data_IF_225557878253
#
_entry.id   IF_225557878253
#
_cell.length_a   1.000
_cell.length_b   1.000
_cell.length_c   1.000
_cell.angle_alpha   90.00
_cell.angle_beta   90.00
_cell.angle_gamma   90.00
#
_symmetry.space_group_name_H-M   'P 1'
#
loop_
_entity.id
_entity.type
_entity.pdbx_description
1 polymer ?
#
# COMPACT_ATOMS: atom_id res chain seq x y z
N UNK A 1 2.69 -3.43 20.17
CA UNK A 1 2.95 -2.68 21.82
C UNK A 1 3.26 -1.17 20.78
N UNK A 2 3.08 -0.28 21.92
CA UNK A 2 2.62 1.06 21.37
C UNK A 2 4.52 1.66 22.07
N UNK A 3 5.12 2.12 20.68
CA UNK A 3 6.63 2.71 21.57
C UNK A 3 7.02 3.59 22.79
N UNK A 4 8.18 3.43 23.35
CA UNK A 4 8.39 3.97 24.73
C UNK A 4 8.15 5.60 24.56
N UNK A 5 8.93 6.29 24.04
CA UNK A 5 9.08 7.46 23.52
C UNK A 5 6.75 8.09 23.19
N UNK A 6 6.72 7.27 21.79
CA UNK A 6 4.91 7.54 22.44
C UNK A 6 4.01 7.56 23.76
N UNK A 7 4.94 6.24 24.30
CA UNK A 7 3.43 6.03 25.53
C UNK A 7 3.82 7.59 26.53
N UNK A 8 5.54 7.85 26.59
CA UNK A 8 5.89 8.49 27.48
C UNK A 8 4.93 10.47 27.11
N UNK A 9 5.05 10.62 25.96
CA UNK A 9 4.30 11.86 25.27
C UNK A 9 2.83 11.68 25.69
N UNK A 10 2.36 10.21 25.65
CA UNK A 10 0.90 10.54 26.13
C UNK A 10 0.33 10.72 27.20
N UNK A 11 1.32 9.86 28.43
CA UNK A 11 1.17 10.19 29.86
C UNK A 11 1.92 11.79 30.03
N UNK A 12 2.12 11.71 29.30
CA UNK A 12 2.92 13.40 29.94
C UNK A 12 1.45 14.27 29.36
N UNK A 13 0.99 13.82 28.77
CA UNK A 13 -0.44 14.83 28.10
C UNK A 13 -1.52 14.91 29.20
N UNK A 14 -1.85 13.50 29.58
CA UNK A 14 -2.52 13.30 30.50
C UNK A 14 -2.59 13.69 32.01
N UNK A 15 -1.06 14.01 32.08
CA UNK A 15 -1.20 14.43 33.38
C UNK A 15 -0.92 15.75 33.49
N UNK A 16 -0.92 16.62 32.17
CA UNK A 16 -1.24 17.76 31.99
C UNK A 16 -2.23 18.03 32.13
N UNK A 17 -2.98 17.89 31.52
CA UNK A 17 -4.19 17.69 31.87
C UNK A 17 -5.31 17.41 32.88
N UNK A 18 -4.62 16.64 33.67
CA UNK A 18 -4.92 16.39 35.35
C UNK A 18 -4.69 17.44 35.68
N UNK A 19 -3.60 17.77 35.99
CA UNK A 19 -2.79 19.26 36.28
C UNK A 19 -3.68 20.42 36.33
N UNK A 20 -4.18 21.00 34.92
CA UNK A 20 -4.95 21.64 34.18
C UNK A 20 -6.48 21.43 34.71
N UNK A 21 -6.80 19.96 35.59
CA UNK A 21 -8.11 20.04 35.59
C UNK A 21 -9.04 19.84 34.54
N UNK A 22 -8.91 19.56 33.13
CA UNK A 22 -9.52 19.33 32.51
C UNK A 22 -10.39 18.31 32.55
N UNK A 23 -11.97 17.98 31.86
CA UNK A 23 -12.58 17.24 31.93
C UNK A 23 -12.73 15.81 31.26
N UNK A 24 -11.95 16.16 30.24
CA UNK A 24 -11.64 15.40 28.78
C UNK A 24 -10.55 15.32 28.46
N UNK A 25 -9.81 14.46 27.75
CA UNK A 25 -8.70 14.57 26.53
C UNK A 25 -8.84 13.74 25.25
N UNK A 26 -9.20 14.92 24.25
CA UNK A 26 -9.37 14.88 23.30
C UNK A 26 -8.36 14.57 22.58
N UNK A 27 -8.72 14.14 20.65
CA UNK A 27 -7.96 14.66 19.80
C UNK A 27 -6.69 14.99 19.37
N UNK A 28 -6.89 16.26 19.85
CA UNK A 28 -6.37 17.64 19.80
C UNK A 28 -5.41 17.58 20.92
N UNK A 29 -5.15 16.94 21.97
CA UNK A 29 -4.75 16.68 22.80
C UNK A 29 -3.51 15.63 23.04
N UNK A 30 -4.26 14.94 21.55
CA UNK A 30 -3.29 14.05 21.14
C UNK A 30 -2.22 14.11 19.91
N UNK A 31 -2.83 15.09 18.82
CA UNK A 31 -2.36 16.00 18.03
C UNK A 31 -0.85 17.19 18.93
N UNK A 32 -1.47 17.16 19.80
CA UNK A 32 -0.26 18.19 20.88
C UNK A 32 0.82 17.81 20.98
N UNK A 33 0.40 15.90 21.66
CA UNK A 33 1.45 15.13 22.10
C UNK A 33 2.64 14.53 20.98
N UNK A 34 2.07 14.53 19.77
CA UNK A 34 2.55 14.42 18.39
C UNK A 34 3.55 15.33 17.99
N UNK A 35 3.26 16.23 18.10
CA UNK A 35 4.28 17.38 17.46
C UNK A 35 5.31 17.62 18.63
N UNK A 36 5.55 17.05 19.58
CA UNK A 36 6.83 16.75 20.25
C UNK A 36 7.55 15.89 20.29
N UNK A 37 7.22 14.73 18.57
CA UNK A 37 7.84 13.32 18.40
C UNK A 37 8.87 13.96 17.55
N UNK A 38 9.63 13.54 17.55
CA UNK A 38 10.98 14.03 16.16
C UNK A 38 10.65 13.68 14.82
N UNK A 39 9.95 12.54 14.54
CA UNK A 39 9.35 12.05 13.55
C UNK A 39 7.99 12.70 12.57
N UNK A 40 7.49 13.43 13.85
CA UNK A 40 6.56 14.43 13.34
C UNK A 40 6.96 15.80 13.19
N UNK A 41 7.74 16.42 13.78
CA UNK A 41 8.47 17.18 13.82
C UNK A 41 8.89 17.60 12.45
N UNK A 42 9.87 16.54 12.19
CA UNK A 42 10.68 16.30 10.83
C UNK A 42 9.92 16.42 9.64
N UNK A 43 8.63 15.28 9.73
CA UNK A 43 7.80 15.34 8.43
C UNK A 43 7.27 17.21 8.17
N UNK A 44 6.83 17.32 9.54
CA UNK A 44 6.18 19.19 9.85
C UNK A 44 7.13 20.28 8.86
N UNK A 45 8.19 19.68 9.50
CA UNK A 45 9.26 21.38 8.81
C UNK A 45 9.49 20.82 7.64
N UNK A 46 9.37 19.36 7.05
CA UNK A 46 9.54 19.09 5.37
C UNK A 46 9.10 19.58 4.83
N UNK A 47 7.26 19.91 5.55
CA UNK A 47 6.31 20.08 4.64
C UNK A 47 6.48 21.98 4.72
N UNK A 48 7.37 22.20 5.17
CA UNK A 48 7.53 23.80 5.42
C UNK A 48 6.28 24.45 6.64
N UNK A 49 5.69 23.81 7.62
CA UNK A 49 4.72 23.94 8.17
C UNK A 49 5.26 24.92 9.41
N UNK A 50 4.64 25.64 10.37
CA UNK A 50 4.99 26.38 11.52
C UNK A 50 4.63 25.26 12.49
N UNK A 51 4.87 24.82 12.75
CA UNK A 51 4.82 24.19 13.81
C UNK A 51 4.49 25.05 15.34
N UNK A 52 5.25 25.90 15.75
CA UNK A 52 4.90 26.86 16.72
C UNK A 52 3.17 27.53 16.59
N UNK A 53 2.80 28.10 15.60
CA UNK A 53 1.60 28.29 15.21
C UNK A 53 0.56 27.30 15.63
N UNK A 54 0.73 26.17 14.52
CA UNK A 54 -0.09 25.61 14.94
C UNK A 54 -0.15 24.48 15.90
N UNK A 55 0.81 24.80 17.29
CA UNK A 55 0.77 24.41 18.58
C UNK A 55 0.29 25.69 19.58
N UNK A 56 0.53 26.47 19.18
CA UNK A 56 -0.62 27.95 19.52
C UNK A 56 -2.02 28.09 19.65
N UNK A 57 -2.28 27.82 18.35
CA UNK A 57 -3.97 26.94 18.03
C UNK A 57 -4.30 26.14 18.68
N UNK A 58 -3.69 24.93 18.40
CA UNK A 58 -4.48 23.92 19.70
C UNK A 58 -4.23 24.11 20.95
N UNK A 59 -3.52 24.79 21.47
CA UNK A 59 -3.85 24.83 23.29
C UNK A 59 -5.01 26.10 23.31
N UNK A 60 -4.69 27.10 22.28
CA UNK A 60 -5.69 27.64 22.06
C UNK A 60 -7.36 27.54 22.14
N UNK A 61 -7.35 26.51 21.41
CA UNK A 61 -8.42 25.17 20.82
C UNK A 61 -8.95 24.48 22.47
N UNK A 62 -7.83 23.93 22.99
CA UNK A 62 -8.11 23.12 24.03
C UNK A 62 -8.80 23.85 25.01
N UNK A 63 -8.24 25.14 25.52
CA UNK A 63 -8.29 26.03 26.61
C UNK A 63 -9.78 26.85 26.22
N UNK A 64 -10.31 26.89 25.26
CA UNK A 64 -11.98 27.75 24.86
C UNK A 64 -12.94 26.60 25.18
N UNK A 65 -12.51 25.10 24.55
CA UNK A 65 -13.34 24.32 24.71
C UNK A 65 -13.25 23.40 25.16
N UNK A 66 -12.55 22.87 26.13
CA UNK A 66 -12.47 21.67 27.15
C UNK A 66 -12.48 22.51 28.33
N UNK A 67 -13.88 22.01 29.53
CA UNK A 67 -14.48 22.00 30.19
C UNK A 67 -13.61 21.98 31.86
N UNK A 68 -12.90 22.88 32.60
CA UNK A 68 -12.30 22.38 33.68
C UNK A 68 -13.33 22.29 34.92
N UNK A 69 -12.88 21.22 35.59
CA UNK A 69 -13.42 20.39 36.90
C UNK A 69 -13.39 21.10 38.10
N UNK A 70 -14.90 21.79 38.53
CA UNK A 70 -14.39 22.26 40.11
C UNK A 70 -13.77 21.81 41.14
N UNK A 71 -12.88 22.62 41.67
CA UNK A 71 -11.88 22.37 42.95
C UNK A 71 -12.72 20.94 44.36
N UNK A 72 -13.73 20.57 44.12
CA UNK A 72 -14.31 19.65 44.95
C UNK A 72 -14.66 18.46 44.48
N UNK A 73 -14.23 18.04 42.81
CA UNK A 73 -14.55 17.08 42.71
C UNK A 73 -13.71 16.11 42.83
N UNK A 74 -13.31 14.84 42.83
CA UNK A 74 -12.46 14.10 42.20
C UNK A 74 -12.06 14.10 40.91
N UNK A 75 -10.77 13.97 40.53
CA UNK A 75 -10.17 14.33 38.98
C UNK A 75 -9.81 12.98 38.57
N UNK A 76 -10.94 12.33 37.59
CA UNK A 76 -10.66 11.33 36.91
C UNK A 76 -10.85 11.67 35.34
N UNK A 77 -10.10 11.68 34.74
CA UNK A 77 -10.03 12.38 33.36
C UNK A 77 -10.18 11.21 32.76
N UNK A 78 -11.07 11.05 31.87
CA UNK A 78 -11.91 10.73 30.66
C UNK A 78 -11.29 10.60 29.35
N UNK A 79 -10.74 9.77 28.52
CA UNK A 79 -9.69 9.70 27.26
C UNK A 79 -11.19 10.11 26.11
N UNK A 80 -11.50 10.96 25.84
CA UNK A 80 -12.86 11.02 24.69
C UNK A 80 -12.74 9.84 23.51
N UNK A 81 -14.38 9.18 23.14
CA UNK A 81 -14.12 7.98 22.74
C UNK A 81 -13.27 8.34 21.23
N UNK A 82 -13.48 9.21 20.63
CA UNK A 82 -12.28 9.73 19.44
C UNK A 82 -10.84 9.79 19.78
N UNK A 83 -10.67 9.99 20.34
CA UNK A 83 -9.17 9.79 21.34
C UNK A 83 -8.65 8.05 21.43
N UNK A 84 -9.47 7.50 22.09
CA UNK A 84 -9.28 6.17 22.29
C UNK A 84 -9.45 5.36 20.92
N UNK A 85 -10.57 5.67 19.89
CA UNK A 85 -10.41 5.03 18.25
C UNK A 85 -9.58 5.50 17.77
N UNK A 86 -9.19 6.78 17.91
CA UNK A 86 -7.57 6.93 16.95
C UNK A 86 -6.30 5.60 17.64
N UNK A 87 -6.57 5.42 19.02
CA UNK A 87 -4.72 4.84 19.54
C UNK A 87 -5.54 3.50 19.15
N UNK A 88 -6.97 2.76 18.98
CA UNK A 88 -7.01 1.46 19.03
C UNK A 88 -6.76 1.22 17.24
N UNK A 89 -7.61 2.29 16.47
CA UNK A 89 -7.00 2.25 15.08
C UNK A 89 -5.49 1.83 14.62
N UNK A 90 -5.02 3.32 15.40
CA UNK A 90 -3.46 2.96 14.98
C UNK A 90 -2.72 1.42 15.71
N UNK A 91 -3.09 0.60 16.75
CA UNK A 91 -2.34 -0.55 16.78
C UNK A 91 -3.15 -1.18 16.26
N UNK A 92 -4.28 -1.79 15.87
CA UNK A 92 -4.91 -2.51 14.72
C UNK A 92 -4.20 -2.27 13.00
N UNK A 93 -3.64 -0.89 12.61
CA UNK A 93 -2.86 -0.98 11.46
C UNK A 93 -1.56 -1.57 11.70
N UNK A 94 -0.89 -1.19 12.60
CA UNK A 94 0.19 -1.49 12.68
C UNK A 94 0.23 -3.44 13.09
N UNK A 95 -0.58 -3.93 13.89
CA UNK A 95 -0.74 -5.44 13.84
C UNK A 95 -1.04 -5.79 12.15
N UNK A 96 -2.01 -5.42 11.83
CA UNK A 96 -2.53 -5.94 9.86
C UNK A 96 -1.50 -5.83 9.34
N UNK A 97 -0.02 -4.44 9.31
CA UNK A 97 0.94 -4.65 8.94
C UNK A 97 2.03 -5.30 9.14
N UNK A 98 1.76 -5.75 10.05
CA UNK A 98 3.15 -7.40 10.80
C UNK A 98 4.08 -6.43 11.76
N UNK A 99 3.81 -5.28 11.96
CA UNK A 99 4.89 -4.21 12.92
C UNK A 99 4.62 -4.49 14.39
N UNK A 100 5.76 -4.56 15.22
CA UNK A 100 5.72 -5.28 16.23
C UNK A 100 5.76 -3.92 16.92
N UNK A 101 5.07 -2.70 16.85
CA UNK A 101 5.33 -1.08 16.99
C UNK A 101 4.63 -0.45 16.76
N UNK A 102 4.06 0.00 17.32
CA UNK A 102 3.14 1.01 16.96
C UNK A 102 3.85 3.13 17.20
N UNK A 103 4.30 3.67 16.00
CA UNK A 103 4.74 4.76 16.08
C UNK A 103 4.14 5.87 15.83
N UNK A 104 4.88 7.06 16.41
CA UNK A 104 3.85 8.55 16.59
C UNK A 104 3.20 8.52 15.08
N UNK A 105 3.90 7.97 13.71
CA UNK A 105 3.60 8.08 12.47
C UNK A 105 2.15 7.57 12.42
N UNK A 106 2.05 6.32 13.16
CA UNK A 106 0.83 5.86 12.72
C UNK A 106 -0.10 6.18 13.34
N UNK A 107 0.03 6.68 14.58
CA UNK A 107 -0.91 7.76 15.20
C UNK A 107 -1.16 9.15 14.44
N UNK A 108 -0.78 9.67 13.61
CA UNK A 108 -0.47 10.76 13.34
C UNK A 108 -1.52 10.45 12.18
N UNK A 109 -1.00 9.37 11.31
CA UNK A 109 -2.58 8.95 10.20
C UNK A 109 -3.62 8.56 10.78
N UNK A 110 -3.73 7.93 11.95
CA UNK A 110 -4.70 7.43 12.64
C UNK A 110 -6.00 8.85 12.82
N UNK A 111 -5.60 9.88 13.35
CA UNK A 111 -6.08 11.02 13.42
C UNK A 111 -6.89 11.81 12.29
N UNK A 112 -6.51 11.35 11.62
CA UNK A 112 -7.16 11.94 9.75
C UNK A 112 -8.88 11.21 9.77
N UNK A 113 -8.83 10.16 10.54
CA UNK A 113 -9.83 8.79 10.55
C UNK A 113 -11.37 9.72 11.59
N UNK A 114 -11.07 10.57 12.39
CA UNK A 114 -11.70 11.36 13.12
C UNK A 114 -12.26 12.90 12.07
N UNK A 115 -13.06 12.17 11.41
CA UNK A 115 -13.24 13.62 10.38
C UNK A 115 -13.55 15.14 10.78
N UNK A 116 -14.32 14.86 12.19
CA UNK A 116 -15.06 16.12 12.65
C UNK A 116 -14.28 16.56 14.19
N UNK A 117 -13.12 16.22 14.32
CA UNK A 117 -12.31 16.88 14.86
C UNK A 117 -11.20 17.86 14.40
N UNK A 118 -11.73 18.72 14.99
CA UNK A 118 -10.68 20.19 14.96
C UNK A 118 -9.34 20.10 14.79
N UNK A 119 -8.78 18.82 15.27
CA UNK A 119 -7.51 18.88 15.30
C UNK A 119 -7.28 18.08 13.68
N UNK A 120 -7.99 17.88 12.93
CA UNK A 120 -7.96 17.22 11.41
C UNK A 120 -8.49 18.44 10.30
N UNK A 121 -9.24 19.73 10.88
CA UNK A 121 -9.24 21.00 10.49
C UNK A 121 -7.99 21.61 10.62
N UNK A 122 -7.41 21.67 11.60
CA UNK A 122 -6.08 22.82 11.58
C UNK A 122 -5.55 21.96 10.65
N UNK A 123 -5.23 20.73 10.67
CA UNK A 123 -4.16 20.11 9.90
C UNK A 123 -4.71 20.29 7.90
N UNK A 124 -5.54 20.26 7.95
CA UNK A 124 -5.92 20.59 6.12
C UNK A 124 -6.07 22.33 6.25
N UNK A 125 -6.07 23.01 6.51
CA UNK A 125 -5.97 24.33 6.77
C UNK A 125 -4.41 24.74 6.24
N UNK A 126 -3.41 23.80 7.27
CA UNK A 126 -1.81 23.72 7.09
C UNK A 126 -1.82 22.80 5.61
N UNK A 127 -3.04 22.73 5.04
CA UNK A 127 -2.28 21.82 3.49
C UNK A 127 -1.98 20.19 3.78
N UNK A 128 -2.33 19.82 4.95
CA UNK A 128 -1.40 18.19 5.09
C UNK A 128 -2.75 17.45 5.19
N UNK A 129 -2.50 15.97 4.03
CA UNK A 129 -3.79 15.42 4.02
C UNK A 129 -3.04 14.10 4.40
N UNK A 130 -3.69 13.22 4.73
CA UNK A 130 -3.68 11.98 5.21
C UNK A 130 -2.54 11.18 4.66
N UNK A 131 -2.73 11.14 3.10
CA UNK A 131 -2.00 10.89 2.01
C UNK A 131 -0.33 11.61 2.15
N UNK A 132 -0.10 12.22 2.42
CA UNK A 132 1.12 13.34 2.77
C UNK A 132 1.85 12.33 3.83
N UNK A 133 0.82 12.36 5.03
CA UNK A 133 1.41 11.71 6.11
C UNK A 133 2.10 10.51 5.73
N UNK A 134 1.04 9.77 5.20
CA UNK A 134 1.36 8.24 4.76
C UNK A 134 2.79 8.41 3.92
N UNK A 135 3.13 9.10 3.01
CA UNK A 135 4.13 9.59 2.09
C UNK A 135 5.73 9.39 3.21
N UNK A 136 5.19 10.38 3.80
CA UNK A 136 5.76 10.55 4.98
C UNK A 136 6.85 9.35 5.45
N UNK A 137 5.88 8.60 6.04
CA UNK A 137 6.31 7.37 6.38
C UNK A 137 6.84 6.17 5.76
N UNK A 138 6.57 6.34 4.37
CA UNK A 138 7.03 5.61 3.64
C UNK A 138 8.63 6.09 3.13
N UNK A 139 9.26 7.10 3.39
CA UNK A 139 10.25 7.94 3.18
C UNK A 139 11.07 7.70 4.34
N UNK A 140 10.81 7.08 5.85
CA UNK A 140 11.72 7.45 7.06
C UNK A 140 12.14 5.89 7.08
N UNK A 141 11.19 4.76 6.13
CA UNK A 141 11.50 3.31 5.96
C UNK A 141 12.73 3.47 5.19
N UNK A 142 12.56 4.25 4.37
CA UNK A 142 14.15 4.14 3.51
C UNK A 142 15.63 4.62 3.82
N UNK A 143 15.25 5.23 4.90
CA UNK A 143 16.31 6.18 5.87
C UNK A 143 16.91 5.48 6.86
N UNK A 144 15.96 4.23 7.69
CA UNK A 144 16.92 3.44 8.82
C UNK A 144 17.75 2.59 7.94
N UNK A 145 17.81 1.90 6.61
CA UNK A 145 18.70 0.81 5.87
C UNK A 145 20.17 1.37 5.44
N UNK A 146 20.60 2.47 5.46
CA UNK A 146 21.72 3.06 5.46
C UNK A 146 22.82 3.98 6.64
N UNK A 147 23.19 2.92 7.75
CA UNK A 147 24.39 3.36 8.07
C UNK A 147 25.40 2.44 7.68
N UNK A 148 26.06 2.56 7.07
CA UNK A 148 27.75 2.30 6.31
C UNK A 148 28.06 2.35 4.93
N UNK A 149 28.16 3.55 4.56
CA UNK A 149 29.38 3.11 3.42
C UNK A 149 29.25 4.73 2.11
N UNK A 150 29.83 5.84 3.00
CA UNK A 150 30.61 7.32 2.51
C UNK A 150 31.46 6.44 1.16
N UNK A 151 30.45 7.21 -0.06
CA UNK A 151 30.99 8.11 -0.73
C UNK A 151 30.33 8.16 -2.96
N UNK A 152 29.88 9.46 -2.81
CA UNK A 152 30.02 9.92 -4.31
C UNK A 152 28.88 9.56 -5.47
N UNK A 153 28.04 10.43 -5.91
CA UNK A 153 27.42 10.71 -6.49
C UNK A 153 26.33 11.37 -6.68
N UNK A 154 26.07 12.29 -7.41
CA UNK A 154 25.01 13.39 -6.99
C UNK A 154 23.68 12.36 -7.97
N UNK A 155 22.60 12.38 -7.78
CA UNK A 155 21.87 11.90 -8.60
C UNK A 155 20.19 12.51 -7.71
N UNK A 156 19.36 12.59 -8.34
CA UNK A 156 18.05 13.44 -8.37
C UNK A 156 17.41 12.32 -7.65
N UNK A 157 16.70 13.45 -6.32
CA UNK A 157 15.53 12.74 -5.34
C UNK A 157 14.25 12.71 -6.58
N UNK A 158 13.75 11.42 -7.16
CA UNK A 158 12.88 10.46 -7.84
C UNK A 158 11.91 10.60 -6.59
N UNK A 159 10.79 10.99 -6.68
CA UNK A 159 9.88 10.45 -6.34
C UNK A 159 9.73 9.25 -6.62
N UNK A 160 8.81 8.30 -5.26
CA UNK A 160 8.89 6.74 -5.15
C UNK A 160 8.03 6.62 -6.34
N UNK A 161 8.38 5.47 -7.19
CA UNK A 161 7.57 5.35 -8.38
C UNK A 161 6.31 4.42 -7.76
N UNK A 162 5.28 4.98 -8.64
CA UNK A 162 3.82 3.99 -8.66
C UNK A 162 4.37 2.90 -8.41
N UNK A 163 5.03 1.75 -9.13
CA UNK A 163 5.67 0.88 -8.74
C UNK A 163 5.92 0.18 -7.74
N UNK A 164 6.65 1.00 -6.91
CA UNK A 164 6.86 0.72 -5.53
C UNK A 164 5.69 0.95 -4.86
N UNK A 165 4.90 1.46 -5.38
CA UNK A 165 3.53 1.62 -4.16
C UNK A 165 2.47 0.96 -4.06
N UNK A 166 2.39 0.71 -5.16
CA UNK A 166 1.42 -0.57 -6.15
C UNK A 166 1.18 -1.63 -6.51
N UNK A 167 2.59 -2.27 -6.63
CA UNK A 167 3.36 -3.38 -6.96
C UNK A 167 4.32 -4.14 -5.69
N UNK A 168 4.70 -5.11 -5.72
CA UNK A 168 5.32 -5.67 -4.95
C UNK A 168 6.53 -6.78 -6.24
N UNK A 169 7.58 -6.48 -6.17
CA UNK A 169 8.89 -6.81 -6.63
C UNK A 169 8.65 -8.11 -6.40
N UNK A 170 8.31 -9.73 -7.06
CA UNK A 170 8.64 -10.69 -6.92
C UNK A 170 10.26 -11.12 -7.33
N UNK A 171 11.04 -11.05 -8.05
CA UNK A 171 12.31 -10.58 -8.17
C UNK A 171 13.23 -10.87 -7.03
N UNK A 172 12.65 -9.30 -6.24
CA UNK A 172 13.93 -8.86 -5.34
C UNK A 172 13.38 -10.39 -4.20
N UNK A 173 12.18 -9.99 -3.79
CA UNK A 173 11.65 -11.76 -2.67
C UNK A 173 12.44 -13.04 -3.03
N UNK A 174 12.67 -13.17 -4.31
CA UNK A 174 13.09 -13.97 -4.72
C UNK A 174 14.53 -14.21 -4.06
N UNK A 175 15.55 -12.94 -4.70
CA UNK A 175 17.13 -12.71 -3.91
C UNK A 175 16.85 -12.60 -2.13
N UNK A 176 15.99 -12.32 -1.53
CA UNK A 176 16.12 -11.84 -0.37
C UNK A 176 15.48 -13.78 0.66
N UNK A 177 15.25 -14.57 -0.48
CA UNK A 177 14.95 -16.07 -0.09
C UNK A 177 13.31 -16.22 0.60
N UNK A 178 12.78 -15.11 0.35
CA UNK A 178 11.29 -14.75 1.05
C UNK A 178 10.26 -16.22 0.09
N UNK A 179 10.91 -16.49 -0.76
CA UNK A 179 9.69 -17.37 -1.87
C UNK A 179 10.41 -18.73 -1.70
N UNK A 180 9.37 -19.58 -1.10
CA UNK A 180 9.58 -21.10 -1.40
C UNK A 180 10.03 -21.20 -2.75
N UNK A 181 10.51 -22.81 -2.72
CA UNK A 181 10.30 -23.65 -3.62
C UNK A 181 9.70 -24.01 -4.60
N UNK A 182 9.60 -23.70 -5.54
CA UNK A 182 7.92 -24.61 -6.45
C UNK A 182 8.74 -25.60 -6.37
N UNK A 183 7.78 -26.61 -6.37
CA UNK A 183 7.97 -28.70 -6.50
C UNK A 183 6.82 -28.48 -7.57
N UNK A 184 7.02 -29.75 -8.20
CA UNK A 184 6.07 -30.44 -9.27
C UNK A 184 5.47 -29.55 -10.26
N UNK A 185 5.88 -28.12 -10.48
CA UNK A 185 4.90 -27.18 -12.03
C UNK A 185 5.89 -26.96 -12.63
N UNK A 186 6.93 -27.43 -13.01
CA UNK A 186 8.13 -27.30 -13.98
C UNK A 186 7.72 -27.09 -15.55
N UNK A 187 6.45 -28.03 -15.99
CA UNK A 187 6.16 -28.04 -17.38
C UNK A 187 4.99 -26.52 -17.00
N UNK A 188 4.30 -26.00 -16.05
CA UNK A 188 3.98 -24.97 -16.33
C UNK A 188 4.38 -24.02 -16.12
N UNK A 189 5.62 -23.73 -15.72
CA UNK A 189 6.42 -22.79 -15.48
C UNK A 189 7.24 -22.60 -17.34
N UNK A 190 7.71 -23.89 -17.51
CA UNK A 190 8.18 -23.84 -18.81
C UNK A 190 7.38 -23.27 -19.94
N UNK A 191 5.84 -23.72 -20.08
CA UNK A 191 5.05 -22.90 -20.19
C UNK A 191 4.50 -21.64 -20.63
N UNK A 192 5.04 -21.04 -19.16
CA UNK A 192 4.72 -19.54 -19.04
C UNK A 192 5.58 -18.75 -19.68
N UNK A 193 6.96 -19.41 -19.23
CA UNK A 193 8.15 -19.17 -20.37
C UNK A 193 8.16 -18.79 -21.76
N UNK A 194 7.75 -20.03 -22.45
CA UNK A 194 6.85 -20.10 -23.70
C UNK A 194 6.10 -19.31 -23.94
N UNK A 195 5.40 -18.97 -23.28
CA UNK A 195 4.26 -17.72 -24.09
C UNK A 195 5.12 -16.37 -24.10
N UNK A 196 5.68 -15.88 -22.64
CA UNK A 196 6.37 -14.56 -22.49
C UNK A 196 7.13 -14.72 -23.94
N UNK A 197 7.56 -15.55 -24.16
CA UNK A 197 8.75 -15.45 -25.10
C UNK A 197 8.69 -14.87 -26.45
N UNK A 198 6.95 -15.32 -26.60
CA UNK A 198 6.24 -15.42 -28.05
C UNK A 198 6.23 -13.39 -28.56
N UNK A 199 5.98 -13.07 -30.01
CA UNK A 199 6.11 -11.72 -29.84
C UNK A 199 4.26 -11.43 -30.18
N UNK A 200 3.35 -12.17 -30.38
CA UNK A 200 2.09 -12.00 -30.28
C UNK A 200 1.20 -13.23 -29.39
N UNK A 201 0.54 -12.92 -28.84
CA UNK A 201 -0.46 -13.25 -27.86
C UNK A 201 0.87 -14.17 -26.58
N UNK A 202 1.61 -12.47 -26.32
CA UNK A 202 2.67 -13.28 -25.13
C UNK A 202 2.11 -12.89 -23.79
N UNK A 203 1.02 -12.88 -23.75
CA UNK A 203 0.36 -12.73 -21.92
C UNK A 203 -0.10 -14.08 -21.70
N UNK A 204 0.66 -14.78 -21.03
CA UNK A 204 0.11 -16.08 -20.54
C UNK A 204 -1.01 -15.75 -19.45
N UNK A 205 -2.00 -16.87 -19.59
CA UNK A 205 -3.25 -16.62 -18.54
C UNK A 205 -3.51 -18.08 -17.81
N UNK A 206 -3.29 -18.00 -16.00
CA UNK A 206 -3.10 -19.29 -15.63
C UNK A 206 -4.41 -19.37 -14.96
N UNK A 207 -5.00 -20.19 -15.80
CA UNK A 207 -6.65 -20.55 -15.29
C UNK A 207 -6.90 -22.28 -14.63
N UNK A 208 -7.44 -21.80 -13.57
CA UNK A 208 -7.48 -23.18 -12.11
C UNK A 208 -8.70 -23.04 -11.16
N UNK A 209 -8.73 -24.05 -10.45
CA UNK A 209 -9.35 -23.79 -9.58
C UNK A 209 -8.70 -23.01 -8.42
N UNK A 210 -9.36 -22.55 -7.13
CA UNK A 210 -8.90 -21.48 -5.96
C UNK A 210 -7.83 -22.70 -5.69
N UNK A 211 -7.06 -22.08 -5.33
CA UNK A 211 -5.76 -22.73 -4.20
C UNK A 211 -4.73 -24.24 -4.90
N UNK A 212 -4.90 -23.82 -6.39
CA UNK A 212 -3.60 -25.25 -6.85
C UNK A 212 -2.81 -24.61 -6.88
N UNK A 213 -2.34 -22.80 -6.51
CA UNK A 213 -0.85 -22.70 -6.99
C UNK A 213 -0.62 -21.96 -7.92
N UNK A 214 -1.99 -21.31 -8.53
CA UNK A 214 -1.83 -19.93 -9.37
C UNK A 214 -0.55 -19.41 -9.06
N UNK A 215 -0.61 -18.53 -8.04
CA UNK A 215 0.15 -17.13 -8.02
C UNK A 215 1.84 -17.98 -7.28
N UNK A 216 2.00 -19.11 -6.99
CA UNK A 216 3.19 -19.94 -6.78
C UNK A 216 3.58 -19.83 -7.94
N UNK A 217 3.23 -20.07 -9.27
CA UNK A 217 4.02 -20.12 -10.55
C UNK A 217 4.63 -19.16 -11.07
N UNK A 218 3.95 -17.54 -10.80
CA UNK A 218 4.87 -16.45 -10.57
C UNK A 218 5.70 -16.20 -9.88
N UNK A 219 6.11 -16.54 -8.90
CA UNK A 219 6.60 -16.63 -7.98
C UNK A 219 7.77 -17.44 -8.11
N UNK A 220 7.58 -18.78 -8.53
CA UNK A 220 8.43 -19.72 -9.12
C UNK A 220 9.14 -18.85 -10.60
N UNK A 221 8.44 -18.88 -10.99
CA UNK A 221 9.08 -17.97 -12.41
C UNK A 221 10.19 -17.12 -12.03
N UNK A 222 9.58 -16.09 -10.97
CA UNK A 222 10.68 -14.99 -10.63
C UNK A 222 12.13 -15.46 -10.15
N UNK A 223 11.64 -16.32 -9.28
CA UNK A 223 12.96 -17.41 -8.84
C UNK A 223 13.76 -18.02 -9.77
N UNK A 224 13.14 -18.76 -10.80
CA UNK A 224 13.99 -19.27 -12.08
C UNK A 224 14.90 -18.18 -12.74
N UNK A 225 14.13 -17.02 -12.99
CA UNK A 225 14.75 -15.67 -12.89
C UNK A 225 16.05 -15.06 -12.62
N UNK A 226 16.08 -15.33 -11.16
CA UNK A 226 17.00 -14.35 -10.61
C UNK A 226 18.26 -15.75 -10.69
N UNK A 227 17.84 -16.64 -10.84
CA UNK A 227 18.59 -17.82 -10.70
C UNK A 227 19.28 -18.45 -12.28
N UNK A 228 19.00 -17.15 -12.93
CA UNK A 228 19.44 -17.34 -14.17
C UNK A 228 19.30 -18.38 -15.11
N UNK A 229 17.88 -19.59 -14.59
CA UNK A 229 17.60 -20.96 -15.21
C UNK A 229 16.68 -20.53 -16.41
N UNK A 230 16.48 -19.18 -17.01
CA UNK A 230 15.82 -18.93 -17.95
C UNK A 230 16.17 -18.47 -18.96
N UNK A 231 15.45 -18.84 -20.67
CA UNK A 231 16.27 -17.70 -21.70
C UNK A 231 16.30 -16.51 -21.67
N UNK A 232 17.66 -16.36 -22.45
CA UNK A 232 18.20 -15.12 -22.46
C UNK A 232 17.78 -13.91 -22.27
N UNK A 233 16.02 -13.60 -23.62
CA UNK A 233 15.37 -12.76 -23.59
C UNK A 233 14.74 -12.10 -22.29
N UNK A 234 14.47 -13.11 -21.15
CA UNK A 234 14.04 -13.36 -19.88
C UNK A 234 14.74 -12.81 -18.44
N UNK A 235 16.60 -13.14 -18.65
CA UNK A 235 17.02 -13.21 -17.89
C UNK A 235 17.70 -12.06 -17.03
N UNK A 236 17.02 -10.76 -17.74
CA UNK A 236 16.79 -9.25 -17.49
C UNK A 236 15.62 -8.75 -16.92
N UNK A 237 14.51 -9.38 -16.73
CA UNK A 237 13.68 -9.30 -16.41
C UNK A 237 13.03 -9.31 -14.95
N UNK A 238 12.06 -8.46 -14.81
CA UNK A 238 11.48 -8.33 -13.51
C UNK A 238 10.12 -8.68 -13.34
N UNK A 239 9.55 -9.23 -12.45
CA UNK A 239 8.21 -9.33 -12.03
C UNK A 239 7.64 -8.74 -11.05
N UNK A 240 6.70 -7.65 -11.56
CA UNK A 240 5.85 -6.64 -10.48
C UNK A 240 4.20 -7.34 -10.18
N UNK A 241 3.93 -7.91 -8.96
CA UNK A 241 3.04 -8.30 -8.70
C UNK A 241 2.38 -6.89 -8.30
N UNK A 242 0.70 -6.85 -9.01
CA UNK A 242 -0.06 -6.02 -8.71
C UNK A 242 -0.83 -5.99 -7.62
N UNK A 243 -1.01 -5.14 -6.62
CA UNK A 243 -1.53 -5.17 -5.38
C UNK A 243 -3.06 -4.21 -5.33
N UNK A 244 -4.22 -5.15 -6.31
CA UNK A 244 -5.62 -4.94 -6.31
C UNK A 244 -6.32 -3.78 -5.36
N UNK A 245 -5.57 -4.76 -3.95
CA UNK A 245 -6.40 -3.91 -2.39
C UNK A 245 -5.87 -2.65 -2.57
N UNK A 246 -4.34 -2.38 -2.70
CA UNK A 246 -3.93 -1.22 -2.31
C UNK A 246 -4.26 -0.05 -3.37
N UNK A 247 -4.25 -0.42 -4.54
CA UNK A 247 -5.08 0.15 -5.81
C UNK A 247 -6.18 0.70 -5.85
N UNK A 248 -7.05 -0.11 -5.17
CA UNK A 248 -8.65 0.36 -4.64
C UNK A 248 -8.70 0.83 -3.12
N UNK A 249 -7.59 0.12 -2.32
CA UNK A 249 -7.97 1.30 -0.84
C UNK A 249 -8.05 2.87 -0.89
N UNK A 250 -8.75 3.55 -0.98
CA UNK A 250 -8.78 5.09 -0.35
C UNK A 250 -9.53 5.95 -1.46
N UNK A 251 -9.18 4.84 -2.59
CA UNK A 251 -10.42 5.70 -4.12
C UNK A 251 -11.84 5.61 -3.27
N UNK A 252 -12.17 7.23 -3.68
CA UNK A 252 -13.51 7.53 -3.01
C UNK A 252 -14.10 7.32 -4.78
N UNK A 253 -13.35 7.47 -5.46
CA UNK A 253 -13.95 7.61 -7.10
C UNK A 253 -13.28 6.53 -8.26
N UNK A 254 -13.92 6.05 -9.37
CA UNK A 254 -13.45 5.45 -10.31
C UNK A 254 -12.40 5.82 -10.72
N UNK A 255 -12.40 7.53 -11.31
CA UNK A 255 -11.26 8.29 -11.68
C UNK A 255 -9.61 8.41 -11.00
N UNK A 256 -9.88 7.72 -9.32
CA UNK A 256 -8.98 7.69 -8.71
C UNK A 256 -7.76 6.68 -8.87
N UNK A 257 -9.43 4.95 -9.19
CA UNK A 257 -8.31 3.89 -9.74
C UNK A 257 -7.58 3.77 -10.79
N UNK A 258 -8.20 4.56 -11.99
CA UNK A 258 -8.32 4.45 -13.29
C UNK A 258 -6.94 4.79 -12.94
N UNK A 259 -6.25 6.36 -12.70
CA UNK A 259 -5.22 7.40 -12.70
C UNK A 259 -4.19 6.38 -11.78
N UNK A 260 -4.30 5.74 -10.93
CA UNK A 260 -3.37 4.82 -10.33
C UNK A 260 -2.79 3.97 -11.10
N UNK A 261 -4.12 3.27 -11.31
CA UNK A 261 -3.90 1.83 -12.61
C UNK A 261 -2.87 2.51 -13.76
N UNK A 262 -3.09 4.10 -14.52
CA UNK A 262 -2.55 4.41 -15.76
C UNK A 262 -1.00 4.68 -15.35
N UNK A 263 -0.75 4.78 -13.92
CA UNK A 263 0.74 5.41 -13.70
C UNK A 263 1.35 4.15 -13.26
N UNK A 264 1.02 3.15 -13.22
CA UNK A 264 1.45 2.22 -12.47
C UNK A 264 2.03 1.56 -14.29
N UNK A 265 1.18 1.26 -15.48
CA UNK A 265 1.31 1.35 -16.42
C UNK A 265 2.39 1.67 -17.41
N UNK A 266 2.12 2.89 -17.06
CA UNK A 266 3.55 3.74 -17.45
C UNK A 266 4.55 3.93 -17.25
N UNK A 267 4.88 3.53 -15.40
CA UNK A 267 5.92 3.20 -15.35
C UNK A 267 6.87 1.69 -15.98
N UNK A 268 5.79 1.06 -16.09
CA UNK A 268 5.66 -0.28 -16.71
C UNK A 268 6.30 -0.20 -18.13
N UNK A 269 5.55 0.76 -18.29
CA UNK A 269 6.48 0.53 -20.18
C UNK A 269 7.70 1.51 -20.56
N UNK A 270 7.77 2.13 -19.33
CA UNK A 270 9.35 2.85 -18.99
C UNK A 270 10.60 1.92 -18.96
N UNK A 271 9.85 1.17 -18.14
CA UNK A 271 11.06 -0.19 -17.78
C UNK A 271 10.87 -1.14 -18.63
N UNK A 272 11.40 -1.36 -19.79
CA UNK A 272 10.96 -2.66 -21.04
C UNK A 272 11.04 -4.00 -20.69
N UNK A 273 11.71 -4.02 -19.35
CA UNK A 273 12.04 -5.62 -19.18
C UNK A 273 11.73 -5.46 -18.12
N UNK A 274 10.32 -5.40 -17.60
CA UNK A 274 9.10 -5.81 -16.47
C UNK A 274 8.20 -6.81 -17.42
N UNK A 275 7.47 -7.65 -16.30
CA UNK A 275 5.95 -8.28 -16.15
C UNK A 275 5.16 -8.07 -15.26
N UNK A 276 4.25 -7.76 -15.63
CA UNK A 276 3.17 -6.93 -14.76
C UNK A 276 2.53 -8.40 -14.32
N UNK A 277 2.13 -9.48 -12.96
CA UNK A 277 1.53 -10.30 -12.28
C UNK A 277 0.12 -9.91 -11.80
N UNK A 278 -0.71 -10.02 -12.47
CA UNK A 278 -2.25 -9.83 -12.37
C UNK A 278 -3.13 -11.07 -11.30
N UNK A 279 -2.78 -10.93 -10.08
CA UNK A 279 -3.58 -12.29 -9.67
C UNK A 279 -5.28 -11.92 -9.67
N UNK A 280 -6.21 -13.03 -9.26
CA UNK A 280 -7.63 -12.90 -9.80
C UNK A 280 -8.14 -11.70 -11.03
N UNK A 281 -7.41 -11.74 -12.10
CA UNK A 281 -7.39 -10.79 -13.03
C UNK A 281 -8.85 -9.92 -13.29
N UNK A 282 -9.85 -11.07 -13.00
CA UNK A 282 -10.99 -10.89 -13.71
C UNK A 282 -11.75 -9.94 -12.51
N UNK A 283 -11.01 -9.74 -11.67
CA UNK A 283 -11.36 -8.65 -10.74
C UNK A 283 -11.60 -6.95 -11.35
N UNK A 284 -10.23 -6.91 -11.83
CA UNK A 284 -10.21 -5.81 -12.42
C UNK A 284 -10.76 -5.69 -13.95
N UNK A 285 -11.10 -6.73 -14.64
CA UNK A 285 -11.98 -7.01 -16.18
C UNK A 285 -13.17 -7.15 -16.07
N UNK A 286 -13.67 -7.70 -14.97
CA UNK A 286 -15.02 -8.25 -14.80
C UNK A 286 -16.12 -7.38 -13.96
N UNK A 287 -15.79 -6.62 -13.10
CA UNK A 287 -16.62 -5.66 -12.24
C UNK A 287 -17.67 -4.75 -12.65
N UNK A 288 -18.20 -4.67 -14.26
CA UNK A 288 -18.75 -3.64 -14.62
C UNK A 288 -20.21 -4.45 -14.78
N UNK A 289 -20.93 -5.37 -14.53
CA UNK A 289 -21.95 -5.86 -14.76
C UNK A 289 -22.62 -6.21 -13.67
N UNK A 290 -23.08 -5.85 -12.61
CA UNK A 290 -23.96 -5.72 -11.53
C UNK A 290 -23.75 -4.13 -10.78
N UNK A 291 -24.78 -3.95 -10.84
CA UNK A 291 -25.24 -2.46 -9.93
C UNK A 291 -24.46 -1.43 -9.40
N UNK A 292 -24.61 -0.63 -9.92
CA UNK A 292 -23.98 0.77 -9.35
C UNK A 292 -22.27 0.92 -8.56
N UNK A 293 -21.40 0.85 -9.54
CA UNK A 293 -20.37 0.81 -9.23
C UNK A 293 -18.74 0.01 -9.57
N UNK A 294 -18.76 -0.70 -10.10
CA UNK A 294 -17.87 -1.49 -10.45
C UNK A 294 -16.66 -0.85 -11.70
N UNK A 295 -15.82 -1.16 -11.58
CA UNK A 295 -13.87 -0.74 -11.39
C UNK A 295 -14.06 -2.06 -12.53
N UNK A 296 -14.03 -0.77 -13.64
CA UNK A 296 -13.52 -1.61 -15.35
C UNK A 296 -12.20 -0.67 -15.46
N UNK A 297 -11.47 -1.51 -15.08
CA UNK A 297 -10.16 -1.63 -15.87
C UNK A 297 -10.06 -2.01 -17.44
N UNK A 298 -10.78 -2.85 -18.15
CA UNK A 298 -10.61 -3.50 -19.32
C UNK A 298 -10.36 -2.17 -20.50
N UNK A 299 -10.30 -1.20 -20.30
CA UNK A 299 -10.36 -0.25 -21.33
C UNK A 299 -9.11 0.80 -21.05
N UNK A 300 -8.33 0.92 -20.03
CA UNK A 300 -7.10 0.92 -19.68
C UNK A 300 -6.05 -0.62 -20.21
N UNK A 301 -6.34 -1.27 -19.88
CA UNK A 301 -5.46 -2.90 -20.06
C UNK A 301 -5.42 -3.21 -21.39
N UNK A 302 -6.65 -3.14 -22.01
CA UNK A 302 -6.82 -3.16 -23.24
C UNK A 302 -5.89 -2.71 -24.59
N UNK A 303 -5.27 -1.52 -24.78
CA UNK A 303 -4.31 -0.42 -25.52
C UNK A 303 -3.13 -1.07 -24.85
N UNK A 304 -2.30 -1.71 -23.83
CA UNK A 304 -1.68 -1.40 -23.50
C UNK A 304 -1.04 -2.74 -23.86
N UNK A 305 -2.09 -4.17 -23.54
CA UNK A 305 -1.58 -5.24 -23.95
C UNK A 305 -1.62 -5.30 -25.52
N UNK A 306 -2.16 -4.49 -26.66
CA UNK A 306 -2.44 -4.49 -27.92
C UNK A 306 -1.67 -4.17 -28.38
N UNK A 307 -0.65 -3.24 -28.23
CA UNK A 307 0.43 -2.55 -28.43
C UNK A 307 1.96 -3.43 -27.98
N UNK A 308 1.71 -4.73 -27.56
CA UNK A 308 3.13 -5.42 -27.17
C UNK A 308 3.95 -4.62 -25.97
N UNK A 309 3.62 -3.54 -25.73
CA UNK A 309 4.45 -2.76 -25.06
C UNK A 309 4.47 -3.48 -23.27
N UNK A 310 3.45 -3.88 -23.13
CA UNK A 310 3.73 -4.34 -21.77
C UNK A 310 3.24 -5.98 -21.69
N UNK A 311 4.22 -6.62 -20.93
CA UNK A 311 4.01 -7.88 -20.65
C UNK A 311 3.22 -8.30 -19.37
N UNK A 312 2.16 -9.29 -19.39
CA UNK A 312 1.23 -10.05 -18.26
C UNK A 312 1.25 -11.29 -18.21
N UNK A 313 0.97 -11.74 -16.42
CA UNK A 313 0.77 -12.74 -16.46
C UNK A 313 -0.37 -12.85 -15.90
N UNK A 314 -1.32 -12.93 -15.80
CA UNK A 314 -2.96 -12.95 -15.13
C UNK A 314 -3.57 -14.48 -14.69
N UNK A 315 -3.80 -14.86 -13.48
CA UNK A 315 -4.47 -15.85 -12.91
C UNK A 315 -6.21 -15.99 -12.90
N UNK A 316 -6.42 -16.73 -13.07
CA UNK A 316 -8.09 -16.32 -13.16
C UNK A 316 -8.59 -17.92 -12.56
N UNK A 317 -9.91 -18.11 -12.38
CA UNK A 317 -10.22 -19.69 -11.84
C UNK A 317 -11.40 -19.80 -13.41
N UNK A 318 -11.77 -21.10 -13.83
CA UNK A 318 -12.40 -21.39 -14.79
C UNK A 318 -13.77 -20.70 -14.78
N UNK A 319 -14.37 -20.94 -13.78
CA UNK A 319 -15.83 -20.12 -14.11
C UNK A 319 -15.63 -18.85 -14.47
N UNK A 320 -15.04 -17.77 -13.67
CA UNK A 320 -14.42 -16.48 -14.08
C UNK A 320 -13.98 -16.55 -15.83
N UNK A 321 -12.99 -16.97 -16.24
CA UNK A 321 -12.49 -17.29 -17.09
C UNK A 321 -13.57 -17.32 -18.57
N UNK A 322 -14.52 -18.32 -17.77
CA UNK A 322 -15.89 -18.45 -19.05
C UNK A 322 -16.99 -17.04 -19.05
N UNK A 323 -16.84 -16.56 -17.62
CA UNK A 323 -17.73 -15.54 -17.71
C UNK A 323 -17.38 -14.09 -18.15
N UNK A 324 -15.70 -13.57 -18.11
CA UNK A 324 -15.03 -12.35 -18.50
C UNK A 324 -14.48 -12.65 -19.79
N UNK A 325 -13.80 -13.74 -19.47
CA UNK A 325 -12.53 -13.55 -20.87
C UNK A 325 -13.07 -14.51 -22.13
N UNK A 326 -14.28 -15.61 -22.28
CA UNK A 326 -14.53 -15.98 -23.44
C UNK A 326 -15.78 -15.15 -24.06
N UNK A 327 -16.67 -13.97 -23.05
CA UNK A 327 -17.55 -12.96 -23.71
C UNK A 327 -16.44 -11.64 -24.25
N UNK A 328 -15.21 -11.57 -23.46
CA UNK A 328 -14.17 -10.54 -24.40
C UNK A 328 -12.96 -10.46 -25.40
N UNK A 329 -13.72 -10.72 -26.64
CA UNK A 329 -12.88 -11.48 -27.75
C UNK A 329 -12.23 -10.70 -27.40
N UNK A 330 -11.51 -9.36 -27.80
CA UNK A 330 -10.50 -8.38 -27.88
C UNK A 330 -9.28 -8.96 -26.40
N UNK A 331 -9.73 -9.60 -25.36
CA UNK A 331 -9.00 -9.93 -24.34
C UNK A 331 -8.39 -11.37 -24.37
N UNK A 332 -9.48 -12.05 -24.84
CA UNK A 332 -9.04 -13.53 -25.01
C UNK A 332 -8.11 -13.85 -26.44
N UNK A 333 -8.15 -12.65 -27.34
CA UNK A 333 -6.69 -12.87 -28.66
C UNK A 333 -5.64 -12.60 -27.73
N UNK A 334 -5.37 -11.56 -26.86
CA UNK A 334 -4.31 -11.03 -26.30
C UNK A 334 -3.83 -12.11 -25.17
N UNK A 335 -4.25 -12.41 -24.16
CA UNK A 335 -4.10 -14.21 -23.67
C UNK A 335 -3.81 -15.38 -24.11
N UNK A 336 -3.24 -15.83 -23.29
CA UNK A 336 -2.83 -17.30 -23.67
C UNK A 336 -2.99 -18.21 -22.63
N UNK A 337 -4.36 -18.95 -22.45
CA UNK A 337 -4.51 -19.83 -21.85
C UNK A 337 -3.53 -20.96 -21.29
N UNK A 338 -3.13 -21.06 -20.04
CA UNK A 338 -2.70 -22.57 -19.70
C UNK A 338 -3.28 -22.82 -18.63
N UNK A 339 -3.97 -24.20 -18.37
CA UNK A 339 -4.32 -24.39 -17.59
C UNK A 339 -3.78 -24.97 -16.38
N UNK A 340 -3.88 -25.08 -15.44
CA UNK A 340 -3.08 -25.35 -13.94
C UNK A 340 -4.46 -26.24 -12.94
N UNK A 341 -3.99 -27.76 -13.40
CA UNK A 341 -4.89 -28.98 -12.60
C UNK A 341 -4.38 -28.77 -11.01
N UNK A 342 -4.97 -29.55 -10.07
CA UNK A 342 -4.13 -29.87 -9.00
C UNK A 342 -3.33 -30.92 -8.70
N UNK A 343 -2.19 -31.21 -8.86
CA UNK A 343 -1.41 -31.89 -9.05
C UNK A 343 -1.26 -32.49 -7.23
N UNK A 344 -1.52 -33.79 -6.95
CA UNK A 344 -1.22 -34.54 -5.76
C UNK A 344 0.44 -35.11 -5.89
N UNK A 345 1.15 -34.13 -4.94
CA UNK A 345 2.43 -34.76 -4.61
C UNK A 345 2.26 -35.85 -3.58
N UNK A 346 2.44 -37.30 -4.64
CA UNK A 346 2.51 -38.16 -3.93
C UNK A 346 4.28 -38.66 -3.50
#
# INVERSE_FOLDING_TARGET
>A
MIEQGLQQEINLVMTEARNRRLEFVTVEHLLLALLNMDEVVSFMRGKRINIDELRAELEQYIDSHTPIISEEAEIDIVPTVGFQRVLQRSVYQAQSAQKNSVNAMNVFVSIFSEKESHAVYMLKLNNISRLDVMEGISSQLSDTSVEETKKVGSEKQTKPSSLESFTTNLCEKARLGEIDPLLGREEEVLRTVQVLSRRRKNNPLLVGQAGVGKTAIAQGLAKKIVDGKVPDVLKDTTIYSLDVGVLIAGTKYRGDFEKRLQSVLKDLEENKNSILFIDEVHTLIGAGSVSGGSLDASNILKPALADGTLKCIGSTTYEEYRKVFEKDHALARRFQKIDIDRKSVV
#
